data_IF_295353217933
#
_entry.id   IF_295353217933
#
_cell.length_a   1.000
_cell.length_b   1.000
_cell.length_c   1.000
_cell.angle_alpha   90.00
_cell.angle_beta   90.00
_cell.angle_gamma   90.00
#
_symmetry.space_group_name_H-M   'P 1'
#
loop_
_entity.id
_entity.type
_entity.pdbx_description
1 polymer ?
#
# COMPACT_ATOMS: atom_id res chain seq x y z
N UNK A 1 -16.80 -3.83 13.25
CA UNK A 1 -15.35 -3.93 13.98
C UNK A 1 -15.75 -3.72 15.14
N UNK A 2 -14.69 -4.51 15.84
CA UNK A 2 -14.70 -3.72 17.58
C UNK A 2 -13.60 -4.45 17.71
N UNK A 3 -12.89 -3.43 18.77
CA UNK A 3 -12.02 -2.97 19.13
C UNK A 3 -11.88 -3.44 20.52
N UNK A 4 -10.86 -4.37 21.38
CA UNK A 4 -11.00 -4.41 22.48
C UNK A 4 -10.22 -4.51 23.21
N UNK A 5 -9.52 -3.49 24.27
CA UNK A 5 -8.36 -2.93 25.11
C UNK A 5 -7.59 -4.73 25.11
N UNK A 6 -6.63 -4.75 25.34
CA UNK A 6 -5.91 -6.42 25.82
C UNK A 6 -4.97 -5.43 27.06
N UNK A 7 -3.72 -5.84 27.92
CA UNK A 7 -2.89 -5.32 28.46
C UNK A 7 -2.01 -4.76 27.50
N UNK A 8 -1.08 -4.92 26.45
CA UNK A 8 -0.18 -3.84 25.95
C UNK A 8 -0.86 -3.49 24.70
N UNK A 9 -2.29 -3.26 24.17
CA UNK A 9 -2.86 -2.91 22.76
C UNK A 9 -4.05 -2.92 22.77
N UNK A 10 -4.82 -3.53 21.68
CA UNK A 10 -5.88 -3.85 20.99
C UNK A 10 -5.95 -5.34 20.68
N UNK A 11 -6.94 -5.68 20.31
CA UNK A 11 -7.23 -6.79 18.98
C UNK A 11 -8.54 -6.44 18.56
N UNK A 12 -9.06 -6.96 17.44
CA UNK A 12 -10.16 -7.26 16.55
C UNK A 12 -10.05 -8.58 16.21
N UNK A 13 -11.66 -9.04 15.58
CA UNK A 13 -11.76 -10.08 14.89
C UNK A 13 -12.08 -9.65 12.97
N UNK A 14 -11.37 -10.10 12.26
CA UNK A 14 -11.97 -9.56 11.03
C UNK A 14 -12.65 -10.77 10.29
N UNK A 15 -13.14 -10.88 9.00
CA UNK A 15 -13.63 -12.27 8.45
C UNK A 15 -12.40 -13.01 8.14
N UNK A 16 -10.89 -13.18 8.17
CA UNK A 16 -9.80 -13.42 7.77
C UNK A 16 -9.24 -14.08 8.76
N UNK A 17 -9.17 -13.32 10.27
CA UNK A 17 -8.68 -13.86 11.55
C UNK A 17 -8.85 -12.60 12.57
N UNK A 18 -8.22 -13.16 13.70
CA UNK A 18 -7.79 -12.15 14.45
C UNK A 18 -6.70 -10.94 14.17
N UNK A 19 -6.75 -9.90 14.87
CA UNK A 19 -5.73 -8.81 14.65
C UNK A 19 -5.02 -8.07 15.42
N UNK A 20 -4.28 -8.49 15.85
CA UNK A 20 -3.78 -7.92 17.41
C UNK A 20 -2.78 -6.32 17.30
N UNK A 21 -3.20 -5.47 17.65
CA UNK A 21 -2.33 -3.86 16.95
C UNK A 21 -2.00 -3.52 18.68
N UNK A 22 -0.73 -2.41 18.22
CA UNK A 22 0.02 -2.10 19.41
C UNK A 22 0.87 -1.30 18.65
N UNK A 23 1.58 0.13 19.44
CA UNK A 23 2.41 0.83 19.12
C UNK A 23 3.79 0.41 19.77
N UNK A 24 3.47 -0.85 20.10
CA UNK A 24 4.80 -1.71 20.78
C UNK A 24 4.94 -2.92 19.51
N UNK A 25 5.69 -2.82 18.96
CA UNK A 25 5.78 -4.72 17.97
C UNK A 25 6.14 -5.75 18.38
N UNK A 26 6.13 -5.40 19.71
CA UNK A 26 6.25 -6.69 20.26
C UNK A 26 5.01 -7.48 20.97
N UNK A 27 3.95 -6.65 20.77
CA UNK A 27 2.47 -6.97 21.36
C UNK A 27 1.68 -6.79 19.97
N UNK A 28 2.13 -6.11 18.71
CA UNK A 28 0.78 -6.39 17.86
C UNK A 28 1.35 -5.94 16.44
N UNK A 29 0.90 -5.57 15.78
CA UNK A 29 1.28 -4.87 14.59
C UNK A 29 0.93 -3.38 14.70
N UNK A 30 1.64 -2.72 14.02
CA UNK A 30 2.02 -1.41 14.01
C UNK A 30 0.90 -0.26 13.60
N UNK A 31 -0.19 0.68 14.12
CA UNK A 31 -1.08 1.19 13.08
C UNK A 31 -0.55 1.91 12.38
N UNK A 32 0.68 2.63 11.72
CA UNK A 32 1.17 3.36 10.75
C UNK A 32 1.44 2.29 9.71
N UNK A 33 2.15 1.22 10.13
CA UNK A 33 2.54 0.18 9.17
C UNK A 33 1.17 -0.52 8.74
N UNK A 34 -0.04 -0.49 9.52
CA UNK A 34 -1.40 -0.61 8.73
C UNK A 34 -1.80 -0.11 8.02
N UNK A 35 -1.77 1.08 8.21
CA UNK A 35 -1.59 2.25 7.13
C UNK A 35 -1.21 2.25 5.82
N UNK A 36 0.10 2.02 5.55
CA UNK A 36 0.98 2.08 5.14
C UNK A 36 0.76 0.69 3.93
N UNK A 37 0.66 -0.25 4.82
CA UNK A 37 0.02 -1.95 3.82
C UNK A 37 -0.83 -1.86 3.22
N UNK A 38 -2.17 -1.24 3.90
CA UNK A 38 -3.05 -0.91 3.55
C UNK A 38 -3.22 -0.19 1.92
N UNK A 39 -2.48 1.01 1.73
CA UNK A 39 -3.02 1.69 0.82
C UNK A 39 -1.14 0.97 0.09
N UNK A 40 -0.53 0.29 0.24
CA UNK A 40 0.72 -0.52 -0.98
C UNK A 40 -0.01 -1.49 -1.97
N UNK A 41 -0.71 -2.59 -0.96
CA UNK A 41 -1.50 -3.67 -1.24
C UNK A 41 -2.44 -3.47 -2.13
N UNK A 42 -3.26 -2.30 -1.96
CA UNK A 42 -4.36 -2.01 -2.47
C UNK A 42 -4.14 -1.33 -4.34
N UNK A 43 -3.11 -0.85 -3.84
CA UNK A 43 -2.65 -0.45 -5.18
C UNK A 43 -1.41 -1.08 -5.77
N UNK A 44 -0.79 -2.24 -5.55
CA UNK A 44 -0.55 -3.63 -5.89
C UNK A 44 -1.50 -4.53 -6.58
N UNK A 45 -2.73 -4.11 -6.04
CA UNK A 45 -3.70 -5.35 -6.50
C UNK A 45 -4.67 -4.63 -7.56
N UNK A 46 -4.50 -3.45 -7.93
CA UNK A 46 -5.11 -2.75 -8.22
C UNK A 46 -4.33 -2.78 -9.74
N UNK A 47 -3.01 -2.49 -9.79
CA UNK A 47 -1.71 -2.56 -10.77
C UNK A 47 -2.35 -4.20 -11.45
N UNK A 48 -1.98 -5.03 -10.31
CA UNK A 48 -2.21 -6.64 -11.15
C UNK A 48 -3.59 -6.57 -12.26
N UNK A 49 -3.88 -6.26 -11.44
CA UNK A 49 -5.84 -6.36 -12.54
C UNK A 49 -6.11 -5.30 -13.52
N UNK A 50 -5.26 -3.95 -13.71
CA UNK A 50 -4.99 -3.56 -14.29
C UNK A 50 -3.88 -4.08 -15.62
N UNK A 51 -3.18 -4.79 -15.70
CA UNK A 51 -2.04 -5.23 -15.83
C UNK A 51 -2.73 -6.42 -17.12
N UNK A 52 -3.42 -7.30 -16.43
CA UNK A 52 -4.02 -8.20 -16.86
C UNK A 52 -5.33 -8.43 -17.70
N UNK A 53 -5.68 -6.72 -17.89
CA UNK A 53 -6.74 -6.80 -19.07
C UNK A 53 -6.24 -5.75 -19.65
N UNK A 54 -4.87 -5.23 -19.60
CA UNK A 54 -4.10 -4.84 -20.91
C UNK A 54 -3.50 -6.05 -21.15
N UNK A 55 -3.77 -7.46 -21.16
CA UNK A 55 -2.84 -8.56 -21.59
C UNK A 55 -1.31 -8.49 -21.80
N UNK A 56 -1.31 -7.69 -20.08
CA UNK A 56 0.62 -7.50 -20.01
C UNK A 56 0.33 -8.52 -18.37
N UNK A 57 0.03 -9.14 -18.28
CA UNK A 57 0.13 -9.58 -17.17
C UNK A 57 2.00 -9.63 -16.53
N UNK A 58 1.92 -9.61 -15.25
CA UNK A 58 2.84 -9.68 -14.51
C UNK A 58 3.20 -11.29 -13.62
N UNK A 59 4.16 -11.42 -13.92
CA UNK A 59 4.84 -12.55 -13.32
C UNK A 59 4.93 -12.46 -11.87
N UNK A 60 5.35 -11.39 -11.58
CA UNK A 60 5.61 -10.80 -9.85
C UNK A 60 5.35 -9.54 -10.09
N UNK A 61 4.62 -9.01 -8.66
CA UNK A 61 4.90 -7.39 -8.35
C UNK A 61 5.44 -7.45 -6.93
N UNK A 62 6.44 -6.50 -6.60
CA UNK A 62 6.97 -6.44 -5.43
C UNK A 62 6.77 -4.67 -5.02
N UNK A 63 5.94 -4.79 -4.10
CA UNK A 63 5.76 -3.07 -4.01
C UNK A 63 6.29 -2.52 -2.86
N UNK A 64 7.59 -1.71 -2.43
CA UNK A 64 8.41 -1.05 -1.58
C UNK A 64 7.57 0.49 -1.62
N UNK A 65 8.05 0.23 0.01
CA UNK A 65 7.43 1.54 0.65
C UNK A 65 8.96 2.13 1.22
N UNK A 66 9.52 2.67 -0.05
CA UNK A 66 10.62 3.24 0.21
C UNK A 66 10.71 4.71 0.80
N UNK A 67 9.97 5.75 1.28
CA UNK A 67 9.86 6.47 1.79
C UNK A 67 8.58 6.87 2.76
N UNK A 68 8.61 6.93 4.02
CA UNK A 68 7.10 6.98 4.67
C UNK A 68 7.49 8.66 5.51
N UNK A 69 7.79 9.88 5.72
CA UNK A 69 7.63 10.71 6.19
C UNK A 69 6.56 11.00 7.10
N UNK A 70 7.16 11.20 8.13
CA UNK A 70 5.83 11.36 9.63
C UNK A 70 6.32 12.98 10.17
N UNK A 71 5.31 13.74 10.85
CA UNK A 71 5.78 14.97 11.18
C UNK A 71 5.68 14.81 12.72
N UNK A 72 6.41 14.88 13.44
CA UNK A 72 6.60 15.18 14.95
C UNK A 72 5.90 15.83 15.57
N UNK A 73 6.06 17.26 15.24
CA UNK A 73 5.32 18.24 15.52
C UNK A 73 3.54 17.94 15.43
N UNK A 74 3.35 17.49 14.46
CA UNK A 74 1.36 17.00 14.36
C UNK A 74 1.52 15.68 15.08
N UNK A 75 2.13 15.08 15.85
CA UNK A 75 1.31 13.33 16.43
C UNK A 75 2.16 12.35 15.21
N UNK A 76 2.92 12.84 14.86
CA UNK A 76 3.46 12.01 13.96
C UNK A 76 2.80 11.54 12.59
N UNK A 77 2.10 12.61 12.18
CA UNK A 77 1.14 11.98 11.25
C UNK A 77 1.50 11.92 10.07
N UNK A 78 1.07 10.86 9.33
CA UNK A 78 1.69 10.55 8.07
C UNK A 78 1.63 11.27 6.70
N UNK A 79 2.20 11.74 6.22
CA UNK A 79 2.58 13.28 5.36
C UNK A 79 3.03 12.92 3.88
N UNK A 80 3.92 11.51 4.14
CA UNK A 80 4.00 11.13 2.60
C UNK A 80 4.21 9.95 2.72
N UNK A 81 3.72 8.96 1.39
CA UNK A 81 4.41 7.69 1.18
C UNK A 81 4.82 7.27 -0.04
N UNK A 82 6.11 7.32 -0.30
CA UNK A 82 6.47 6.89 -1.92
C UNK A 82 6.35 5.27 -1.90
N UNK A 83 5.43 4.88 -3.04
CA UNK A 83 5.62 3.67 -3.51
C UNK A 83 6.53 3.30 -4.60
N UNK A 84 7.19 2.09 -4.24
CA UNK A 84 7.93 1.84 -5.59
C UNK A 84 7.62 0.41 -6.38
N UNK A 85 6.96 0.56 -7.54
CA UNK A 85 6.55 -0.86 -7.97
C UNK A 85 7.59 -1.69 -8.79
N UNK A 86 7.87 -2.56 -8.29
CA UNK A 86 9.18 -3.53 -9.08
C UNK A 86 8.18 -4.58 -10.12
N UNK A 87 8.18 -4.79 -11.06
CA UNK A 87 7.27 -5.54 -11.98
C UNK A 87 7.70 -6.35 -12.73
N UNK A 88 7.91 -7.41 -12.54
CA UNK A 88 8.55 -8.51 -13.79
C UNK A 88 7.49 -9.41 -14.56
N UNK A 89 8.04 -9.19 -15.99
CA UNK A 89 7.25 -9.78 -16.73
C UNK A 89 7.63 -9.93 -18.15
N UNK A 90 7.43 -10.52 -18.96
CA UNK A 90 8.08 -10.22 -20.62
C UNK A 90 7.14 -9.84 -21.28
N UNK A 91 5.97 -9.89 -20.70
CA UNK A 91 4.82 -9.32 -22.08
C UNK A 91 4.43 -7.41 -21.72
N UNK A 92 5.38 -6.62 -20.72
CA UNK A 92 5.01 -5.98 -20.41
C UNK A 92 5.92 -4.86 -21.20
N UNK A 93 5.07 -3.55 -21.43
CA UNK A 93 5.33 -2.75 -22.58
C UNK A 93 5.46 -1.13 -22.57
N UNK A 94 6.53 -1.06 -22.10
CA UNK A 94 7.03 0.78 -21.43
C UNK A 94 6.22 1.63 -21.74
N UNK A 95 6.39 1.55 -22.96
CA UNK A 95 5.32 2.60 -23.56
C UNK A 95 3.56 2.41 -23.17
N UNK A 96 3.30 1.47 -22.43
CA UNK A 96 1.84 1.47 -21.83
C UNK A 96 1.79 1.54 -20.35
N UNK A 97 2.78 2.00 -19.59
CA UNK A 97 3.11 1.77 -17.92
C UNK A 97 2.59 3.52 -17.56
N UNK A 98 2.66 4.78 -18.43
CA UNK A 98 2.15 5.60 -17.80
C UNK A 98 0.74 5.75 -17.94
N UNK A 99 -0.30 5.29 -18.71
CA UNK A 99 -1.52 4.40 -18.40
C UNK A 99 -1.67 3.53 -17.35
N UNK A 100 -0.90 2.56 -17.01
CA UNK A 100 -1.07 1.38 -16.08
C UNK A 100 -1.07 2.65 -14.33
N UNK A 101 0.17 3.23 -14.40
CA UNK A 101 0.18 4.40 -13.22
C UNK A 101 -1.16 5.79 -13.28
N UNK A 102 -1.39 5.78 -13.84
CA UNK A 102 -2.24 6.41 -14.02
C UNK A 102 -3.86 6.05 -13.53
N UNK A 103 -3.75 4.68 -14.05
CA UNK A 103 -5.11 3.81 -13.56
C UNK A 103 -5.38 3.46 -12.36
N UNK A 104 -3.69 3.00 -11.81
CA UNK A 104 -3.56 2.48 -10.66
C UNK A 104 -3.81 3.24 -9.42
N UNK A 105 -3.80 4.67 -9.83
CA UNK A 105 -3.80 6.19 -9.05
C UNK A 105 -5.22 6.10 -8.74
N UNK A 106 -5.74 6.28 -9.90
CA UNK A 106 -7.17 6.54 -9.72
C UNK A 106 -7.95 5.42 -9.08
N UNK A 107 -7.85 4.20 -9.41
CA UNK A 107 -9.01 3.22 -8.83
C UNK A 107 -8.34 2.59 -7.55
N UNK A 108 -7.22 3.25 -6.89
CA UNK A 108 -7.42 2.31 -6.01
C UNK A 108 -7.77 3.07 -4.66
N UNK A 109 -8.98 2.39 -3.85
CA UNK A 109 -9.77 3.47 -2.84
C UNK A 109 -8.90 3.46 -1.79
N UNK A 110 -7.50 3.43 -1.26
CA UNK A 110 -7.71 3.74 -0.59
C UNK A 110 -6.30 4.63 -0.46
N UNK A 111 -5.96 5.10 -1.57
CA UNK A 111 -4.94 5.79 -2.07
C UNK A 111 -5.97 7.42 -2.37
N UNK A 112 -7.34 7.33 -2.75
CA UNK A 112 -8.00 7.74 -3.12
C UNK A 112 -8.92 8.38 -1.78
N UNK A 113 -8.31 7.31 -0.69
CA UNK A 113 -9.24 7.71 0.76
C UNK A 113 -7.83 8.71 1.46
N UNK A 114 -6.79 8.89 1.15
CA UNK A 114 -6.26 9.19 1.85
C UNK A 114 -5.02 10.75 1.34
N UNK A 115 -5.49 10.41 0.04
CA UNK A 115 -4.39 11.63 -1.25
C UNK A 115 -4.58 12.88 -0.78
N UNK A 116 -5.75 12.98 0.26
CA UNK A 116 -5.79 14.85 0.30
C UNK A 116 -4.66 15.27 1.32
N UNK A 117 -4.88 14.30 2.32
CA UNK A 117 -3.83 14.27 3.65
C UNK A 117 -2.47 13.86 3.61
N UNK A 118 -2.16 13.11 2.72
CA UNK A 118 -1.13 12.10 2.57
C UNK A 118 -0.68 12.23 1.06
N UNK A 119 1.17 12.63 1.06
CA UNK A 119 1.05 12.86 -0.57
C UNK A 119 1.70 11.49 -0.71
N UNK A 120 1.23 10.58 -1.75
CA UNK A 120 1.44 9.24 -2.14
C UNK A 120 2.13 9.91 -3.62
N UNK A 121 3.72 9.22 -3.51
CA UNK A 121 4.57 8.93 -5.01
C UNK A 121 4.46 7.79 -5.25
N UNK A 122 4.13 7.39 -6.65
CA UNK A 122 4.29 6.29 -6.79
C UNK A 122 5.41 6.17 -7.96
N UNK A 123 6.21 5.41 -8.00
CA UNK A 123 7.52 5.29 -9.08
C UNK A 123 7.05 3.66 -9.74
N UNK A 124 7.99 3.30 -10.70
CA UNK A 124 7.95 2.09 -11.19
C UNK A 124 9.65 1.66 -11.84
N UNK A 125 9.66 0.26 -12.11
CA UNK A 125 10.75 -0.24 -12.74
C UNK A 125 10.14 -1.60 -13.21
N UNK A 126 10.91 -1.78 -14.08
CA UNK A 126 10.40 -2.98 -14.87
C UNK A 126 11.58 -4.23 -14.98
N UNK A 127 11.55 -5.49 -14.47
CA UNK A 127 12.86 -6.53 -14.59
C UNK A 127 12.53 -7.51 -15.22
N UNK A 128 13.38 -8.08 -15.87
CA UNK A 128 12.97 -9.33 -16.73
C UNK A 128 13.10 -10.75 -15.65
#
# INVERSE_FOLDING_TARGET
MKFEMTENGFKTETSYGKLAISSNDEYGFRPYQLLVSSVAVCSGGVMRKILDKMRMPADHITVEAREIVRNPDQADRIEKIHLHFIIRGSSIEESKMGRVMELTTKNCSMVQSVHESIEIVETYEITQ
#
